data_IF_042393199073
#
_entry.id   IF_042393199073
#
_cell.length_a   1.000
_cell.length_b   1.000
_cell.length_c   1.000
_cell.angle_alpha   90.00
_cell.angle_beta   90.00
_cell.angle_gamma   90.00
#
_symmetry.space_group_name_H-M   'P 1'
#
loop_
_entity.id
_entity.type
_entity.pdbx_description
1 polymer ?
#
# COMPACT_ATOMS: atom_id res chain seq x y z
N UNK A 1 -28.32 -22.70 15.91
CA UNK A 1 -27.89 -21.60 14.88
C UNK A 1 -26.67 -20.86 15.44
N UNK A 2 -26.70 -21.09 16.48
CA UNK A 2 -24.65 -21.05 17.01
C UNK A 2 -23.78 -21.87 16.86
N UNK A 3 -23.80 -22.77 17.12
CA UNK A 3 -22.57 -23.66 16.22
C UNK A 3 -21.93 -23.09 14.92
N UNK A 4 -22.79 -22.34 13.99
CA UNK A 4 -22.19 -22.76 13.00
C UNK A 4 -21.46 -21.14 12.96
N UNK A 5 -21.74 -20.12 13.75
CA UNK A 5 -20.78 -19.22 13.77
C UNK A 5 -19.11 -18.94 14.13
N UNK A 6 -19.49 -20.62 15.44
CA UNK A 6 -17.75 -20.87 15.86
C UNK A 6 -16.86 -21.34 14.50
N UNK A 7 -17.38 -21.85 14.02
CA UNK A 7 -16.72 -23.03 12.37
C UNK A 7 -16.49 -21.99 11.10
N UNK A 8 -17.70 -20.74 11.50
CA UNK A 8 -16.85 -19.71 10.28
C UNK A 8 -15.69 -18.72 11.10
N UNK A 9 -15.52 -18.37 12.32
CA UNK A 9 -14.70 -17.44 12.59
C UNK A 9 -13.43 -18.27 12.70
N UNK A 10 -13.27 -19.55 13.11
CA UNK A 10 -12.31 -20.65 12.93
C UNK A 10 -11.23 -21.06 11.16
N UNK A 11 -12.75 -21.27 10.72
CA UNK A 11 -12.21 -21.16 9.70
C UNK A 11 -12.04 -19.90 8.69
N UNK A 12 -11.85 -18.36 8.89
CA UNK A 12 -11.81 -16.79 8.29
C UNK A 12 -9.99 -16.54 9.04
N UNK A 13 -9.88 -17.37 10.59
CA UNK A 13 -8.32 -16.92 11.45
C UNK A 13 -7.47 -18.10 10.50
N UNK A 14 -7.84 -19.36 10.42
CA UNK A 14 -6.93 -20.16 9.11
C UNK A 14 -6.61 -19.81 8.05
N UNK A 15 -8.05 -18.86 7.35
CA UNK A 15 -7.57 -18.38 6.00
C UNK A 15 -6.54 -17.29 6.35
N UNK A 16 -6.52 -16.05 6.95
CA UNK A 16 -5.85 -15.64 7.12
C UNK A 16 -4.04 -15.84 7.44
N UNK A 17 -4.29 -17.25 8.22
CA UNK A 17 -2.96 -17.72 8.77
C UNK A 17 -2.52 -18.36 7.22
N UNK A 18 -3.38 -19.11 6.34
CA UNK A 18 -2.92 -19.79 5.40
C UNK A 18 -2.18 -18.64 4.05
N UNK A 19 -3.37 -17.49 3.87
CA UNK A 19 -2.14 -16.36 3.23
C UNK A 19 -1.34 -16.46 3.79
N UNK A 20 -0.30 -16.00 4.99
CA UNK A 20 0.78 -15.80 5.12
C UNK A 20 1.39 -17.33 5.13
N UNK A 21 0.69 -18.78 4.98
CA UNK A 21 1.25 -19.65 5.09
C UNK A 21 1.88 -19.48 3.24
N UNK A 22 1.05 -19.17 2.36
CA UNK A 22 1.51 -18.89 0.95
C UNK A 22 2.64 -18.09 0.55
N UNK A 23 3.42 -17.19 1.48
CA UNK A 23 4.08 -16.40 1.12
C UNK A 23 5.14 -17.34 1.26
N UNK A 24 5.30 -18.29 1.98
CA UNK A 24 6.28 -19.21 2.66
C UNK A 24 6.22 -20.08 1.65
N UNK A 25 6.00 -20.21 0.48
CA UNK A 25 5.92 -20.97 -0.63
C UNK A 25 7.29 -20.45 -1.72
N UNK A 26 7.61 -19.36 -1.25
CA UNK A 26 8.93 -18.85 -2.36
C UNK A 26 9.85 -18.14 -1.37
N UNK A 27 10.59 -19.06 -0.49
CA UNK A 27 11.08 -18.45 0.50
C UNK A 27 12.76 -17.69 -0.41
N UNK A 28 13.34 -18.35 -1.19
CA UNK A 28 14.48 -18.50 -2.16
C UNK A 28 14.24 -17.23 -3.52
N UNK A 29 12.80 -16.77 -3.32
CA UNK A 29 12.70 -14.97 -4.36
C UNK A 29 12.75 -14.09 -3.17
N UNK A 30 12.08 -14.31 -2.15
CA UNK A 30 11.69 -13.01 -1.48
C UNK A 30 13.18 -12.47 -0.17
N UNK A 31 13.83 -13.47 -0.14
CA UNK A 31 14.92 -13.19 0.89
C UNK A 31 16.49 -12.58 -0.31
N UNK A 32 16.60 -13.16 -1.58
CA UNK A 32 17.99 -12.44 -2.32
C UNK A 32 17.99 -11.38 -2.38
N UNK A 33 16.67 -10.35 -2.47
CA UNK A 33 16.34 -8.81 -2.40
C UNK A 33 16.75 -7.99 -1.39
N UNK A 34 16.97 -8.47 -0.05
CA UNK A 34 16.93 -7.26 0.81
C UNK A 34 18.56 -7.66 1.64
N UNK A 35 18.95 -8.41 1.48
CA UNK A 35 20.50 -8.40 1.99
C UNK A 35 21.67 -7.53 1.05
N UNK A 36 21.62 -6.88 0.42
CA UNK A 36 23.07 -6.04 0.80
C UNK A 36 23.58 -5.31 1.73
N UNK A 37 24.88 -6.47 1.52
CA UNK A 37 25.96 -5.87 2.67
C UNK A 37 26.57 -4.50 2.93
N UNK A 38 26.59 -4.14 3.91
CA UNK A 38 27.26 -3.06 3.82
C UNK A 38 29.13 -3.12 3.93
N UNK A 39 30.03 -2.90 2.76
CA UNK A 39 31.11 -2.81 3.09
C UNK A 39 32.03 -2.11 3.14
N UNK A 40 32.84 -2.60 4.31
CA UNK A 40 34.01 -1.51 5.27
C UNK A 40 35.08 -1.26 4.60
N UNK A 41 35.56 0.54 4.58
CA UNK A 41 36.26 0.15 4.00
C UNK A 41 37.20 1.06 5.60
N UNK A 42 38.57 1.04 5.26
CA UNK A 42 39.52 1.53 6.25
C UNK A 42 39.71 2.53 6.42
N UNK A 43 39.83 3.52 7.20
CA UNK A 43 40.18 4.87 7.09
C UNK A 43 41.24 5.55 8.52
N UNK A 44 42.39 5.81 7.91
CA UNK A 44 43.47 6.17 8.83
C UNK A 44 42.81 7.40 9.93
N UNK A 45 44.05 7.65 11.15
CA UNK A 45 43.20 8.73 11.89
C UNK A 45 44.01 10.28 11.52
N UNK A 46 43.45 11.23 11.81
CA UNK A 46 43.97 12.57 11.58
C UNK A 46 43.38 12.93 12.63
N UNK A 47 43.56 13.90 13.09
CA UNK A 47 43.79 15.01 14.52
C UNK A 47 42.43 15.83 15.41
N UNK A 48 42.28 15.69 16.25
CA UNK A 48 41.12 16.56 16.85
C UNK A 48 41.35 18.21 16.69
N UNK A 49 39.88 18.36 16.03
CA UNK A 49 39.89 19.76 16.56
C UNK A 49 38.31 19.41 17.74
N UNK A 50 38.60 20.77 18.44
CA UNK A 50 36.83 20.47 19.60
C UNK A 50 35.99 19.86 18.94
N UNK A 51 34.77 19.72 19.41
CA UNK A 51 33.74 19.23 18.83
C UNK A 51 33.06 21.03 18.71
N UNK A 52 32.73 20.92 17.95
CA UNK A 52 31.59 22.16 17.22
C UNK A 52 30.49 21.60 17.88
N UNK A 53 29.31 21.98 18.54
CA UNK A 53 27.96 21.61 19.22
C UNK A 53 27.84 21.00 17.54
N UNK A 54 27.78 19.92 17.05
CA UNK A 54 26.84 19.17 16.35
C UNK A 54 25.62 18.79 16.86
N UNK A 55 24.66 19.94 15.69
CA UNK A 55 23.26 19.62 16.04
C UNK A 55 22.77 17.94 15.76
N UNK A 56 22.48 17.43 16.88
CA UNK A 56 21.99 16.05 16.25
C UNK A 56 20.99 16.22 15.39
N UNK A 57 21.63 15.00 14.28
CA UNK A 57 20.25 14.81 13.34
C UNK A 57 19.21 14.99 13.81
N UNK A 58 17.67 15.42 13.65
CA UNK A 58 16.86 14.84 13.61
C UNK A 58 16.25 13.86 13.39
N UNK A 59 15.48 12.88 14.30
CA UNK A 59 15.33 11.11 14.44
C UNK A 59 14.96 11.14 12.82
N UNK A 60 15.64 9.83 12.98
CA UNK A 60 15.03 9.56 11.05
C UNK A 60 13.96 8.79 11.49
N UNK A 61 13.48 8.65 10.90
CA UNK A 61 11.77 7.73 11.06
C UNK A 61 12.32 6.96 10.33
N UNK A 62 12.23 5.30 11.07
CA UNK A 62 12.66 4.26 10.28
C UNK A 62 12.22 3.84 9.27
N UNK A 63 12.12 2.66 8.31
CA UNK A 63 12.06 2.04 7.34
C UNK A 63 11.01 0.97 7.96
N UNK A 64 10.15 0.47 7.11
CA UNK A 64 9.21 -0.60 7.30
C UNK A 64 8.93 -1.55 6.23
N UNK A 65 8.76 -2.48 7.03
CA UNK A 65 8.34 -3.62 6.35
C UNK A 65 7.10 -4.33 6.65
N UNK A 66 5.81 -4.22 5.42
CA UNK A 66 4.62 -4.11 5.23
C UNK A 66 4.21 -6.01 4.35
N UNK A 67 3.79 -6.65 5.51
CA UNK A 67 2.69 -8.07 4.56
C UNK A 67 1.13 -7.09 4.40
N UNK A 68 0.45 -7.51 3.73
CA UNK A 68 -0.70 -6.89 2.94
C UNK A 68 -1.54 -8.03 2.20
N UNK A 69 -2.75 -8.44 2.79
CA UNK A 69 -3.66 -9.83 2.27
C UNK A 69 -4.97 -9.21 2.24
N UNK A 70 -5.42 -9.30 0.37
CA UNK A 70 -7.22 -8.82 0.40
C UNK A 70 -7.71 -10.56 -0.09
N UNK A 71 -8.87 -10.84 0.40
CA UNK A 71 -9.89 -11.97 0.01
C UNK A 71 -10.96 -11.78 -0.01
N UNK A 72 -11.57 -11.97 -1.03
CA UNK A 72 -13.54 -11.86 -0.53
C UNK A 72 -14.03 -12.45 0.24
N UNK A 73 -13.16 -13.87 1.01
CA UNK A 73 -13.54 -14.92 1.54
C UNK A 73 -13.93 -14.16 3.31
N UNK A 74 -12.97 -12.98 3.32
CA UNK A 74 -13.68 -12.38 4.93
C UNK A 74 -14.72 -11.66 4.85
N UNK A 75 -15.76 -11.86 3.99
CA UNK A 75 -16.78 -11.10 3.81
C UNK A 75 -17.96 -12.62 3.43
N UNK A 76 -17.63 -13.60 2.85
CA UNK A 76 -18.52 -14.67 2.60
C UNK A 76 -18.37 -15.16 1.08
N UNK A 77 -17.47 -13.99 0.36
CA UNK A 77 -17.96 -14.19 -0.81
C UNK A 77 -16.36 -15.04 -1.74
N UNK A 78 -17.16 -15.49 -2.82
CA UNK A 78 -15.53 -15.94 -3.77
C UNK A 78 -15.77 -15.76 -5.18
N UNK A 79 -15.57 -14.59 -5.54
CA UNK A 79 -16.18 -14.01 -7.06
C UNK A 79 -15.26 -12.82 -7.54
N UNK A 80 -14.46 -12.79 -8.27
CA UNK A 80 -14.21 -11.89 -9.41
C UNK A 80 -12.85 -11.48 -8.61
N UNK A 81 -12.40 -10.38 -7.76
CA UNK A 81 -11.15 -10.44 -7.42
C UNK A 81 -11.27 -11.03 -6.43
N UNK A 82 -10.21 -12.79 -6.29
CA UNK A 82 -10.54 -13.43 -5.18
C UNK A 82 -9.30 -13.48 -4.19
N UNK A 83 -8.28 -12.81 -4.41
CA UNK A 83 -7.07 -12.85 -3.76
C UNK A 83 -5.99 -12.02 -4.05
N UNK A 84 -5.75 -11.13 -3.27
CA UNK A 84 -4.04 -10.00 -3.57
C UNK A 84 -3.44 -10.25 -2.29
N UNK A 85 -1.96 -10.62 -2.53
CA UNK A 85 -1.02 -10.36 -1.50
C UNK A 85 0.34 -9.51 -1.79
N UNK A 86 0.57 -9.00 -0.79
CA UNK A 86 2.16 -7.81 -1.50
C UNK A 86 2.50 -8.05 -0.08
N UNK A 87 3.71 -8.11 -0.56
CA UNK A 87 4.91 -7.90 0.84
C UNK A 87 5.52 -6.53 0.76
N UNK A 88 5.89 -5.25 0.85
CA UNK A 88 6.26 -4.14 0.48
C UNK A 88 7.47 -3.84 1.84
N UNK A 89 8.58 -3.57 1.49
CA UNK A 89 9.92 -2.89 2.14
C UNK A 89 9.71 -1.47 1.48
N UNK A 90 9.91 -0.36 2.38
CA UNK A 90 10.55 0.62 2.37
C UNK A 90 11.52 1.31 3.02
N UNK A 91 12.24 2.04 2.76
CA UNK A 91 13.31 2.68 2.99
C UNK A 91 12.81 3.48 4.55
N UNK A 92 13.36 3.88 5.30
CA UNK A 92 14.17 4.93 6.18
C UNK A 92 14.05 6.15 5.03
N UNK A 93 13.64 7.14 5.76
CA UNK A 93 13.10 8.82 5.04
C UNK A 93 14.71 9.19 5.06
N UNK A 94 14.99 10.07 4.41
CA UNK A 94 15.95 10.96 3.68
C UNK A 94 15.84 12.32 3.16
N UNK A 95 16.63 13.43 2.89
CA UNK A 95 16.71 14.64 3.17
C UNK A 95 16.31 14.70 1.51
N UNK A 96 16.00 15.80 0.77
CA UNK A 96 15.71 16.52 -0.76
C UNK A 96 16.54 16.95 -0.70
N UNK A 97 17.37 17.19 0.07
CA UNK A 97 18.99 17.93 -0.72
C UNK A 97 20.12 16.86 -0.66
N UNK A 98 19.61 15.58 -0.11
CA UNK A 98 21.03 14.70 -0.38
C UNK A 98 20.70 13.78 -2.10
N UNK A 99 21.43 14.06 -2.64
CA UNK A 99 21.01 13.23 -3.90
C UNK A 99 20.80 12.33 -3.84
N UNK A 100 19.20 11.91 -4.66
CA UNK A 100 19.12 10.58 -5.14
C UNK A 100 19.83 9.55 -5.68
N UNK A 101 19.54 8.11 -4.81
CA UNK A 101 20.34 7.08 -5.63
C UNK A 101 20.31 7.26 -7.45
N UNK A 102 21.51 6.89 -7.67
CA UNK A 102 21.26 7.01 -9.21
C UNK A 102 20.29 6.11 -9.83
N UNK A 103 19.98 5.29 -9.81
CA UNK A 103 19.08 4.04 -10.12
C UNK A 103 17.14 4.75 -9.92
N UNK A 104 17.03 5.85 -8.97
CA UNK A 104 15.83 6.54 -8.65
C UNK A 104 16.02 7.90 -9.00
N UNK A 105 17.29 8.13 -9.48
CA UNK A 105 16.90 9.76 -9.71
C UNK A 105 16.15 10.12 -10.97
N UNK A 106 15.95 9.57 -11.88
CA UNK A 106 15.07 9.84 -12.73
C UNK A 106 13.78 9.74 -11.85
N UNK A 107 13.09 9.09 -11.82
CA UNK A 107 11.76 8.98 -11.12
C UNK A 107 12.04 10.02 -9.83
N UNK A 108 12.17 10.31 -9.43
CA UNK A 108 12.67 11.40 -7.88
C UNK A 108 12.21 12.82 -9.01
N UNK A 109 13.10 13.18 -9.97
CA UNK A 109 13.08 14.31 -10.90
C UNK A 109 11.64 14.27 -11.97
N UNK A 110 10.88 13.01 -12.40
CA UNK A 110 9.66 13.06 -12.77
C UNK A 110 8.61 13.49 -11.86
N UNK A 111 8.96 13.03 -10.31
CA UNK A 111 7.95 13.23 -9.27
C UNK A 111 7.85 14.66 -8.53
N UNK A 112 9.35 15.41 -8.52
CA UNK A 112 9.05 17.17 -8.69
C UNK A 112 8.67 17.81 -9.58
N UNK A 113 8.45 17.54 -11.02
CA UNK A 113 7.69 17.94 -11.91
C UNK A 113 6.47 17.60 -11.67
N UNK A 114 5.81 16.82 -11.53
CA UNK A 114 4.47 16.63 -11.22
C UNK A 114 3.56 16.77 -10.32
N UNK A 115 4.57 16.67 -8.66
CA UNK A 115 4.28 16.65 -7.41
C UNK A 115 4.52 17.96 -7.15
N UNK A 116 3.64 17.87 -5.92
CA UNK A 116 4.26 19.17 -5.26
C UNK A 116 5.49 19.09 -4.40
N UNK A 117 6.44 20.17 -3.64
CA UNK A 117 7.51 20.20 -3.00
C UNK A 117 7.59 19.20 -2.20
N UNK A 118 8.32 18.54 -1.55
CA UNK A 118 8.87 17.84 -0.55
C UNK A 118 9.95 18.31 -0.11
N UNK A 119 9.99 17.49 1.48
CA UNK A 119 10.89 18.12 2.34
C UNK A 119 11.97 16.69 2.95
N UNK A 120 11.23 15.62 2.73
CA UNK A 120 11.37 14.24 3.19
C UNK A 120 11.44 13.47 1.70
N UNK A 121 12.31 12.42 1.28
CA UNK A 121 11.86 11.63 0.17
C UNK A 121 12.29 10.25 0.99
N UNK A 122 11.88 8.92 0.39
CA UNK A 122 11.77 7.68 0.60
C UNK A 122 11.65 6.29 -0.66
N UNK A 123 11.73 5.12 -0.90
CA UNK A 123 11.63 4.68 -1.96
C UNK A 123 11.07 3.29 -1.08
N UNK A 124 10.22 2.58 -2.00
CA UNK A 124 9.50 1.14 -2.08
C UNK A 124 9.98 0.48 -2.75
N UNK A 125 9.84 -0.77 -2.39
CA UNK A 125 9.98 -1.80 -3.54
C UNK A 125 9.20 -3.08 -3.12
N UNK A 126 7.83 -3.51 -3.75
CA UNK A 126 7.63 -4.60 -3.36
C UNK A 126 7.49 -5.37 -4.28
N UNK A 127 6.91 -7.26 -3.75
CA UNK A 127 6.55 -8.06 -4.79
C UNK A 127 4.94 -8.04 -4.60
N UNK A 128 3.97 -8.32 -5.24
CA UNK A 128 2.62 -8.25 -5.34
C UNK A 128 2.09 -9.32 -6.53
N UNK A 129 1.14 -10.24 -5.94
CA UNK A 129 0.44 -11.06 -6.85
C UNK A 129 -1.08 -10.52 -6.50
N UNK A 130 -2.00 -10.94 -7.72
CA UNK A 130 -3.61 -10.61 -8.03
C UNK A 130 -4.12 -11.68 -8.46
N UNK A 131 -5.36 -12.74 -7.74
CA UNK A 131 -6.09 -13.18 -8.55
C UNK A 131 -7.35 -13.10 -8.93
N UNK A 132 -8.07 -13.37 -10.03
CA UNK A 132 -9.06 -12.67 -10.69
C UNK A 132 -9.51 -13.86 -11.37
N UNK A 133 -10.98 -14.26 -10.65
CA UNK A 133 -11.96 -15.78 -11.33
C UNK A 133 -13.20 -14.85 -11.50
N UNK A 134 -13.37 -15.93 -12.31
CA UNK A 134 -15.13 -15.07 -12.31
C UNK A 134 -16.09 -16.39 -11.63
N UNK A 135 -17.13 -15.77 -11.36
CA UNK A 135 -17.98 -16.15 -10.08
C UNK A 135 -18.37 -17.83 -10.17
N UNK A 136 -17.76 -18.61 -11.28
CA UNK A 136 -18.39 -20.04 -10.95
C UNK A 136 -16.59 -20.61 -11.18
N UNK A 137 -15.97 -21.03 -10.26
CA UNK A 137 -14.76 -21.27 -10.83
C UNK A 137 -14.87 -22.61 -10.58
N UNK A 138 -15.98 -23.51 -10.79
CA UNK A 138 -15.64 -24.82 -11.08
C UNK A 138 -15.61 -25.49 -12.43
N UNK A 139 -16.02 -24.25 -13.62
CA UNK A 139 -16.70 -24.83 -14.91
C UNK A 139 -15.05 -24.37 -15.64
N UNK A 140 -14.79 -25.81 -16.17
CA UNK A 140 -13.86 -25.71 -17.38
C UNK A 140 -13.61 -24.83 -18.29
N UNK A 141 -15.15 -24.63 -19.06
CA UNK A 141 -15.47 -24.04 -20.55
C UNK A 141 -15.36 -22.09 -20.13
N UNK A 142 -14.67 -21.32 -20.42
CA UNK A 142 -15.17 -19.86 -20.84
C UNK A 142 -16.42 -19.33 -19.99
N UNK A 143 -16.45 -18.66 -18.93
CA UNK A 143 -18.28 -18.21 -18.47
C UNK A 143 -18.37 -16.15 -19.20
N UNK A 144 -18.53 -16.55 -20.68
CA UNK A 144 -18.56 -15.54 -21.83
C UNK A 144 -19.34 -14.29 -21.41
N UNK A 145 -19.60 -14.17 -20.04
CA UNK A 145 -20.55 -13.22 -19.60
C UNK A 145 -19.84 -12.63 -18.37
N UNK A 146 -18.94 -13.17 -17.90
CA UNK A 146 -18.06 -12.94 -16.69
C UNK A 146 -16.33 -12.57 -16.67
N UNK A 147 -15.52 -12.32 -15.91
CA UNK A 147 -14.25 -11.81 -16.18
C UNK A 147 -13.66 -13.32 -16.07
N UNK A 148 -12.44 -13.16 -17.48
CA UNK A 148 -11.41 -14.24 -17.42
C UNK A 148 -11.13 -14.63 -16.26
N UNK A 149 -10.21 -16.01 -16.34
CA UNK A 149 -9.09 -16.65 -15.46
C UNK A 149 -7.84 -15.28 -15.45
N UNK A 150 -7.32 -14.87 -14.49
CA UNK A 150 -6.30 -14.25 -14.55
C UNK A 150 -5.16 -13.92 -13.43
N UNK A 151 -4.15 -14.16 -13.51
CA UNK A 151 -3.14 -13.88 -12.85
C UNK A 151 -2.01 -12.97 -13.10
N UNK A 152 -1.95 -11.82 -12.08
CA UNK A 152 -0.59 -11.40 -12.12
C UNK A 152 0.73 -11.25 -11.05
N UNK A 153 1.99 -11.24 -11.68
CA UNK A 153 2.87 -10.99 -10.50
C UNK A 153 3.73 -10.16 -10.93
N UNK A 154 3.85 -8.91 -10.03
CA UNK A 154 4.52 -7.64 -10.55
C UNK A 154 5.39 -7.26 -8.83
N UNK A 155 6.26 -6.24 -9.66
CA UNK A 155 6.99 -5.58 -8.35
C UNK A 155 6.94 -4.62 -8.58
N UNK A 156 6.29 -3.37 -8.06
CA UNK A 156 6.49 -2.07 -8.09
C UNK A 156 7.86 -1.55 -7.35
N UNK A 157 8.34 -0.60 -7.93
CA UNK A 157 9.44 0.43 -7.72
C UNK A 157 9.01 1.64 -7.21
N UNK A 158 8.48 2.03 -6.15
CA UNK A 158 8.14 3.55 -5.63
C UNK A 158 9.21 4.46 -5.09
N UNK A 159 9.00 5.88 -5.56
CA UNK A 159 9.75 6.73 -4.57
C UNK A 159 8.77 7.79 -4.51
N UNK A 160 8.76 8.45 -3.61
CA UNK A 160 7.73 9.15 -2.79
C UNK A 160 8.57 10.57 -2.02
N UNK A 161 7.86 11.57 -2.33
CA UNK A 161 8.37 12.85 -1.46
C UNK A 161 7.25 13.32 -0.29
N UNK A 162 7.32 13.81 0.48
CA UNK A 162 6.53 14.10 1.78
C UNK A 162 6.97 15.75 2.06
N UNK A 163 6.07 16.11 2.50
CA UNK A 163 5.72 17.28 3.10
C UNK A 163 4.56 17.81 4.56
N UNK A 164 5.12 18.40 5.38
CA UNK A 164 4.22 18.79 6.40
C UNK A 164 2.69 18.05 6.28
N UNK A 165 2.08 18.79 4.98
CA UNK A 165 0.85 18.77 4.49
C UNK A 165 0.21 17.18 3.45
N UNK A 166 1.27 17.18 2.41
CA UNK A 166 1.01 16.06 1.66
C UNK A 166 2.19 15.14 1.23
N UNK A 167 1.74 13.77 0.95
CA UNK A 167 2.72 13.01 -0.03
C UNK A 167 2.10 12.95 -1.48
N UNK A 168 3.38 13.14 -2.27
CA UNK A 168 3.31 12.39 -3.62
C UNK A 168 3.90 11.30 -3.75
N UNK A 169 3.49 10.31 -4.80
CA UNK A 169 3.95 9.03 -4.65
C UNK A 169 4.18 8.39 -6.32
N UNK A 170 5.06 8.51 -7.05
CA UNK A 170 5.15 7.70 -8.28
C UNK A 170 5.93 6.75 -8.28
N UNK A 171 5.36 5.07 -8.91
CA UNK A 171 5.49 4.23 -8.78
C UNK A 171 5.40 3.51 -9.97
N UNK A 172 6.22 2.47 -10.36
CA UNK A 172 6.65 2.30 -11.62
C UNK A 172 6.61 0.65 -11.61
N UNK A 173 5.36 -0.39 -11.76
CA UNK A 173 5.18 -1.64 -11.69
C UNK A 173 5.92 -2.43 -13.19
N UNK A 174 6.40 -3.65 -12.98
CA UNK A 174 7.03 -4.51 -13.77
C UNK A 174 6.45 -5.60 -13.69
N UNK A 175 6.02 -6.96 -14.26
CA UNK A 175 5.38 -7.97 -13.72
C UNK A 175 5.41 -8.42 -15.20
N UNK A 176 4.13 -9.79 -15.06
CA UNK A 176 3.83 -10.83 -15.78
C UNK A 176 2.65 -10.97 -15.34
N UNK A 177 1.21 -10.82 -16.02
CA UNK A 177 0.05 -11.25 -16.32
C UNK A 177 0.19 -12.98 -17.08
N UNK A 178 -0.56 -13.41 -16.68
CA UNK A 178 -0.86 -15.54 -17.66
C UNK A 178 -0.64 -16.26 -16.28
N UNK A 179 0.35 -17.08 -17.34
CA UNK A 179 0.10 -18.77 -16.23
C UNK A 179 1.57 -18.31 -15.83
N UNK A 180 2.65 -17.90 -16.23
CA UNK A 180 3.93 -17.23 -15.10
C UNK A 180 3.52 -16.27 -14.39
N UNK A 181 2.26 -16.14 -13.82
CA UNK A 181 2.09 -15.39 -12.36
C UNK A 181 2.24 -16.38 -11.46
N UNK A 182 2.27 -17.89 -11.90
CA UNK A 182 1.68 -19.08 -10.86
C UNK A 182 0.19 -18.97 -9.70
N UNK A 183 -0.42 -18.04 -10.29
CA UNK A 183 -1.41 -17.44 -9.45
C UNK A 183 -2.37 -19.35 -9.86
N UNK A 184 -2.63 -19.74 -10.52
CA UNK A 184 -3.25 -20.93 -10.64
C UNK A 184 -3.15 -22.03 -9.79
N UNK A 185 -1.22 -22.18 -9.36
CA UNK A 185 -0.79 -22.93 -8.48
C UNK A 185 -1.42 -22.52 -6.61
N UNK A 186 -0.96 -21.49 -7.04
CA UNK A 186 -1.31 -20.39 -5.59
C UNK A 186 -2.47 -21.14 -5.31
N UNK A 187 -3.75 -20.27 -5.87
CA UNK A 187 -5.26 -20.57 -5.87
C UNK A 187 -5.12 -22.28 -5.46
N UNK A 188 -5.03 -23.17 -6.49
CA UNK A 188 -5.57 -24.56 -6.31
C UNK A 188 -5.08 -24.85 -4.82
N UNK A 189 -3.54 -24.47 -4.18
CA UNK A 189 -2.54 -24.98 -3.11
C UNK A 189 -3.48 -24.20 -1.94
N UNK A 190 -3.95 -23.28 -2.03
CA UNK A 190 -4.76 -22.38 -0.69
C UNK A 190 -5.96 -23.06 -0.54
N UNK A 191 -7.02 -23.19 -1.74
CA UNK A 191 -8.52 -24.30 -2.11
C UNK A 191 -8.06 -25.57 -1.24
N UNK A 192 -6.95 -26.15 -1.89
CA UNK A 192 -7.01 -27.70 -1.22
C UNK A 192 -6.45 -27.44 0.48
N UNK A 193 -5.55 -26.62 1.44
CA UNK A 193 -5.82 -26.76 2.47
C UNK A 193 -6.89 -26.11 2.92
N UNK A 194 -7.99 -24.99 2.81
CA UNK A 194 -8.93 -24.25 3.12
C UNK A 194 -9.94 -25.25 2.57
N UNK A 195 -10.37 -26.86 2.32
CA UNK A 195 -11.23 -27.03 1.49
C UNK A 195 -12.06 -26.34 0.49
N UNK A 196 -11.40 -25.52 0.08
CA UNK A 196 -12.51 -24.54 -1.22
C UNK A 196 -12.99 -25.35 -2.07
N UNK A 197 -13.86 -24.68 -3.33
CA UNK A 197 -14.24 -25.36 -4.38
C UNK A 197 -13.06 -25.10 -5.42
N UNK A 198 -13.26 -26.23 -5.95
CA UNK A 198 -11.49 -26.53 -7.37
C UNK A 198 -12.04 -25.86 -8.39
N UNK A 199 -10.63 -24.85 -8.23
CA UNK A 199 -10.70 -23.89 -9.48
C UNK A 199 -10.40 -24.79 -10.93
N UNK A 200 -11.42 -24.84 -11.72
CA UNK A 200 -11.16 -25.60 -13.04
C UNK A 200 -10.80 -25.30 -13.95
N UNK A 201 -10.77 -23.82 -14.24
CA UNK A 201 -11.09 -23.13 -15.49
C UNK A 201 -9.64 -22.11 -16.02
N UNK A 202 -8.59 -22.80 -15.42
CA UNK A 202 -7.34 -21.81 -15.48
C UNK A 202 -6.27 -21.91 -16.82
N UNK A 203 -6.90 -23.31 -17.58
CA UNK A 203 -6.78 -23.23 -19.01
C UNK A 203 -7.16 -22.40 -19.83
N UNK A 204 -8.28 -21.46 -19.49
CA UNK A 204 -8.72 -20.34 -20.65
C UNK A 204 -8.46 -19.49 -19.82
N UNK A 205 -6.97 -19.10 -18.76
CA UNK A 205 -6.40 -17.43 -18.70
C UNK A 205 -5.93 -16.93 -19.20
N UNK A 206 -6.48 -15.59 -19.15
CA UNK A 206 -5.20 -14.32 -19.91
C UNK A 206 -3.92 -15.03 -20.62
N UNK A 207 -3.59 -15.10 -21.45
CA UNK A 207 -2.07 -14.89 -21.78
C UNK A 207 -1.29 -14.58 -21.42
N UNK A 208 0.49 -14.87 -21.07
CA UNK A 208 1.85 -14.11 -20.98
C UNK A 208 1.48 -12.98 -21.14
N UNK A 209 1.94 -11.87 -20.55
CA UNK A 209 1.77 -10.22 -21.75
C UNK A 209 2.76 -9.75 -20.29
N UNK A 210 3.97 -9.01 -20.41
CA UNK A 210 4.88 -7.91 -19.84
C UNK A 210 4.06 -7.07 -19.20
N UNK A 211 3.83 -6.79 -18.09
CA UNK A 211 3.32 -5.54 -17.45
C UNK A 211 3.72 -4.39 -17.14
N UNK A 212 3.83 -3.35 -17.82
CA UNK A 212 4.73 -1.85 -17.77
C UNK A 212 3.66 -0.73 -17.46
N UNK A 213 3.51 -0.54 -16.07
CA UNK A 213 2.16 -0.12 -15.74
C UNK A 213 2.94 1.78 -14.89
N UNK A 214 2.55 2.72 -15.20
CA UNK A 214 3.03 3.57 -14.46
C UNK A 214 2.19 4.34 -13.51
N UNK A 215 2.43 4.82 -11.93
CA UNK A 215 1.02 5.63 -10.91
C UNK A 215 1.34 6.59 -10.51
N UNK A 216 0.84 7.31 -10.11
CA UNK A 216 1.23 8.83 -9.38
C UNK A 216 -0.19 8.68 -8.35
N UNK A 217 0.10 9.00 -7.32
CA UNK A 217 -0.63 9.07 -6.22
C UNK A 217 -0.37 10.69 -5.01
N UNK A 218 -0.98 11.60 -5.14
CA UNK A 218 -1.45 12.80 -4.48
C UNK A 218 -2.19 12.69 -3.45
N UNK A 219 -1.84 12.74 -2.04
CA UNK A 219 -2.69 12.93 -0.56
C UNK A 219 -2.18 13.97 0.04
N UNK A 220 -3.45 14.88 0.17
CA UNK A 220 -3.18 16.04 0.98
C UNK A 220 -3.74 16.09 2.56
N UNK A 221 -2.92 16.38 3.46
CA UNK A 221 -4.03 16.42 4.76
C UNK A 221 -4.55 18.06 4.71
N UNK A 222 -6.04 18.32 4.21
CA UNK A 222 -6.62 19.50 4.25
C UNK A 222 -7.20 19.55 5.52
N UNK A 223 -7.27 18.77 6.30
CA UNK A 223 -8.11 19.00 8.09
C UNK A 223 -7.22 18.28 9.07
N UNK A 224 -7.44 18.68 10.22
CA UNK A 224 -6.49 17.82 11.27
C UNK A 224 -7.10 18.53 12.62
N UNK A 225 -8.07 17.91 13.08
CA UNK A 225 -8.30 19.01 14.64
C UNK A 225 -7.02 19.13 15.50
N UNK A 226 -6.55 19.86 16.48
CA UNK A 226 -6.05 19.79 18.08
C UNK A 226 -6.76 18.74 18.72
N UNK A 227 -5.41 18.06 19.11
CA UNK A 227 -6.09 16.58 19.99
C UNK A 227 -6.98 16.77 21.21
N UNK A 228 -7.84 16.97 21.19
CA UNK A 228 -8.53 16.67 23.26
C UNK A 228 -8.50 15.60 23.43
N UNK A 229 -7.86 15.30 24.53
CA UNK A 229 -8.21 13.73 25.53
C UNK A 229 -7.43 13.26 24.64
N UNK A 230 -6.22 13.49 23.84
CA UNK A 230 -5.75 12.48 22.69
C UNK A 230 -6.31 11.80 21.93
N UNK A 231 -7.84 12.38 21.22
CA UNK A 231 -8.70 11.87 20.25
C UNK A 231 -8.63 13.13 19.40
N UNK A 232 -8.32 12.64 17.81
CA UNK A 232 -8.07 13.82 16.97
C UNK A 232 -8.85 13.46 15.82
N UNK A 233 -9.35 14.43 14.82
CA UNK A 233 -10.04 14.06 13.25
C UNK A 233 -8.91 14.75 12.62
N UNK A 234 -9.07 13.77 11.27
CA UNK A 234 -8.30 14.55 9.85
C UNK A 234 -9.32 14.19 8.61
N UNK A 235 -8.74 14.94 8.07
CA UNK A 235 -9.20 14.99 6.23
C UNK A 235 -8.55 14.58 5.38
N UNK A 236 -8.36 13.72 4.21
CA UNK A 236 -6.82 13.75 3.67
C UNK A 236 -7.91 13.47 2.19
N UNK A 237 -7.94 14.45 1.52
CA UNK A 237 -8.54 14.14 -0.57
C UNK A 237 -7.23 13.57 -0.74
N UNK A 238 -7.50 13.00 -1.78
CA UNK A 238 -6.36 12.45 -2.51
C UNK A 238 -6.51 12.22 -4.39
N UNK A 239 -5.88 12.36 -5.13
CA UNK A 239 -6.33 12.13 -6.65
C UNK A 239 -4.79 11.01 -7.04
N UNK A 240 -5.34 10.37 -8.10
CA UNK A 240 -4.40 9.11 -8.68
C UNK A 240 -4.41 9.06 -10.38
N UNK A 241 -3.45 8.59 -10.68
CA UNK A 241 -3.58 8.29 -12.10
C UNK A 241 -2.92 6.57 -12.15
N UNK A 242 -2.89 5.87 -13.66
CA UNK A 242 -2.16 5.46 -14.02
C UNK A 242 -2.35 4.86 -15.12
N UNK A 243 -1.25 4.81 -15.94
CA UNK A 243 -0.52 4.56 -17.54
C UNK A 243 0.18 3.48 -17.48
N UNK A 244 -0.48 2.32 -18.35
CA UNK A 244 0.11 1.15 -18.76
C UNK A 244 -0.76 0.54 -19.31
N UNK A 245 -0.50 -0.75 -19.61
CA UNK A 245 -1.06 -1.77 -20.39
C UNK A 245 -1.83 -2.91 -19.59
N UNK A 246 -1.53 -2.64 -17.66
CA UNK A 246 -2.14 -3.21 -16.68
C UNK A 246 -3.41 -2.43 -16.50
N UNK A 247 -3.25 -0.94 -16.53
CA UNK A 247 -4.46 -0.29 -16.03
C UNK A 247 -4.06 1.08 -16.61
N UNK A 248 -5.18 1.92 -17.28
CA UNK A 248 -5.30 2.91 -17.43
C UNK A 248 -6.96 4.08 -16.95
N UNK A 249 -6.41 4.86 -15.56
CA UNK A 249 -7.43 5.02 -14.94
C UNK A 249 -7.51 6.50 -14.43
N UNK A 250 -8.02 7.18 -14.12
CA UNK A 250 -7.40 8.22 -13.18
C UNK A 250 -8.31 8.39 -11.82
N UNK A 251 -8.82 8.41 -10.98
CA UNK A 251 -9.62 8.29 -9.30
C UNK A 251 -9.20 9.69 -8.60
N UNK A 252 -10.05 9.82 -7.76
CA UNK A 252 -10.49 11.03 -6.75
C UNK A 252 -11.29 10.59 -5.57
N UNK A 253 -10.35 10.84 -4.44
CA UNK A 253 -11.62 10.72 -3.31
C UNK A 253 -11.17 11.00 -1.72
N UNK A 254 -11.40 10.92 -0.68
CA UNK A 254 -11.37 11.48 0.01
C UNK A 254 -11.36 10.46 1.56
N UNK A 255 -10.39 10.45 2.81
CA UNK A 255 -10.71 9.22 3.76
C UNK A 255 -10.73 10.39 4.90
N UNK A 256 -11.63 10.19 5.90
CA UNK A 256 -11.78 10.94 7.14
C UNK A 256 -11.35 9.75 7.98
N UNK A 257 -10.83 10.31 9.20
CA UNK A 257 -9.91 9.21 10.27
C UNK A 257 -10.30 9.81 11.88
N UNK A 258 -10.98 9.28 12.70
CA UNK A 258 -10.99 9.85 13.85
C UNK A 258 -10.28 8.91 14.84
N UNK A 259 -9.42 9.11 15.72
CA UNK A 259 -8.75 8.02 16.65
C UNK A 259 -8.06 8.69 18.22
N UNK A 260 -7.66 7.99 19.08
CA UNK A 260 -6.77 8.04 19.92
C UNK A 260 -5.38 7.75 19.45
N UNK A 261 -4.56 9.29 19.94
CA UNK A 261 -3.34 9.07 19.18
C UNK A 261 -3.12 8.87 17.96
N UNK A 262 -4.36 9.42 16.93
CA UNK A 262 -4.27 9.53 15.77
C UNK A 262 -3.02 9.80 15.19
N UNK A 263 -2.59 8.85 13.95
CA UNK A 263 -0.90 8.72 13.48
C UNK A 263 -0.93 9.92 12.72
N UNK A 264 0.50 10.62 12.69
CA UNK A 264 0.31 11.64 11.86
C UNK A 264 1.08 11.17 10.64
N UNK A 265 0.57 10.48 9.61
CA UNK A 265 0.70 9.95 8.64
C UNK A 265 -0.34 10.24 7.11
N UNK A 266 -0.54 9.89 5.93
CA UNK A 266 -1.39 10.08 5.24
C UNK A 266 -2.41 9.03 5.11
N UNK A 267 -3.21 8.61 5.74
CA UNK A 267 -4.08 7.29 5.82
C UNK A 267 -3.55 6.38 5.89
N UNK A 268 -4.42 5.38 5.49
CA UNK A 268 -4.60 4.12 5.74
C UNK A 268 -4.75 3.72 4.12
N UNK A 269 -4.37 2.10 3.69
CA UNK A 269 -4.29 2.11 1.99
C UNK A 269 -4.85 0.75 2.05
N UNK A 270 -5.47 0.45 1.04
CA UNK A 270 -5.68 -1.05 0.46
C UNK A 270 -4.12 -1.20 -0.69
N UNK A 271 -4.56 -2.32 -1.54
CA UNK A 271 -3.65 -2.60 -2.80
C UNK A 271 -3.01 -1.43 -3.56
N UNK A 272 -2.90 -0.55 -3.44
CA UNK A 272 -2.83 0.51 -4.57
C UNK A 272 -1.36 1.11 -4.32
N UNK A 273 -0.57 1.24 -4.94
CA UNK A 273 0.45 2.05 -5.02
C UNK A 273 0.48 3.52 -3.99
N UNK A 274 0.56 3.38 -2.61
CA UNK A 274 1.24 4.27 -1.73
C UNK A 274 1.50 3.44 -0.77
N UNK A 275 2.55 3.42 -0.51
CA UNK A 275 3.33 3.33 1.20
C UNK A 275 2.42 3.34 2.30
N UNK A 276 2.42 2.36 2.89
CA UNK A 276 2.39 2.92 4.75
C UNK A 276 3.47 3.65 5.26
N UNK A 277 3.43 5.36 4.78
CA UNK A 277 4.00 6.53 4.75
C UNK A 277 4.04 6.31 6.65
N UNK A 278 5.09 5.74 6.71
CA UNK A 278 6.17 6.66 8.13
C UNK A 278 5.69 8.26 8.68
N UNK A 279 5.21 8.48 9.48
CA UNK A 279 4.72 9.85 10.04
C UNK A 279 4.86 11.10 9.32
N UNK A 280 4.19 12.01 8.77
CA UNK A 280 5.03 12.94 8.09
C UNK A 280 5.88 14.32 8.83
N UNK A 281 6.73 14.57 8.05
CA UNK A 281 7.67 15.57 9.05
C UNK A 281 6.92 16.34 9.66
N UNK A 282 7.58 16.47 10.90
CA UNK A 282 6.87 17.44 11.80
C UNK A 282 7.53 18.63 10.80
N UNK A 283 6.53 20.04 11.32
CA UNK A 283 6.80 21.57 10.68
C UNK A 283 8.50 21.92 11.10
N UNK A 284 9.04 22.14 9.58
CA UNK A 284 10.49 22.49 9.75
C UNK A 284 10.51 23.36 11.45
N UNK A 285 11.87 22.60 12.02
CA UNK A 285 12.25 23.83 12.49
C UNK A 285 12.63 24.72 12.28
N UNK A 286 12.20 26.03 12.38
CA UNK A 286 12.74 27.43 11.62
C UNK A 286 14.37 27.37 11.99
N UNK A 287 15.35 27.35 10.87
CA UNK A 287 16.81 27.60 11.19
C UNK A 287 16.96 28.25 12.20
N UNK A 288 17.94 27.29 12.84
CA UNK A 288 18.13 27.88 14.45
C UNK A 288 19.02 29.05 14.86
N UNK A 289 18.00 29.56 15.05
CA UNK A 289 19.06 31.28 15.66
C UNK A 289 17.58 32.55 15.68
N UNK A 290 16.65 32.25 15.50
CA UNK A 290 15.68 33.23 15.85
C UNK A 290 14.26 32.94 16.67
N UNK A 291 14.39 33.45 18.20
CA UNK A 291 13.29 33.21 18.85
C UNK A 291 12.13 34.16 18.46
N UNK A 292 11.00 33.64 18.34
CA UNK A 292 9.93 34.74 18.00
C UNK A 292 9.79 35.22 19.06
N UNK A 293 9.13 36.54 19.09
CA UNK A 293 8.43 37.45 19.72
C UNK A 293 7.99 37.04 21.27
N UNK A 294 7.50 36.16 21.02
CA UNK A 294 6.56 35.53 22.57
C UNK A 294 7.58 34.26 23.05
N UNK A 295 8.77 34.11 23.00
CA UNK A 295 9.65 33.15 23.69
C UNK A 295 10.67 33.55 24.73
N UNK A 296 10.33 34.91 24.91
CA UNK A 296 11.00 35.67 26.77
C UNK A 296 10.55 35.10 27.49
N UNK A 297 10.68 34.16 28.20
CA UNK A 297 10.14 34.08 29.71
C UNK A 297 11.78 34.12 30.64
N UNK A 298 12.37 35.22 30.84
CA UNK A 298 14.05 34.95 31.67
C UNK A 298 13.51 33.92 32.68
N UNK A 299 14.46 32.61 32.76
CA UNK A 299 14.50 31.72 33.51
C UNK A 299 14.26 30.28 34.18
N UNK A 300 13.76 29.89 32.66
CA UNK A 300 13.49 28.56 32.64
C UNK A 300 13.74 27.80 31.29
N UNK A 301 15.79 27.40 31.19
CA UNK A 301 15.46 26.53 30.29
C UNK A 301 14.28 25.58 30.07
N UNK A 302 13.54 25.32 29.25
CA UNK A 302 13.30 24.48 28.70
C UNK A 302 13.38 23.62 27.67
N UNK A 303 13.99 22.43 28.13
CA UNK A 303 14.43 21.89 27.30
C UNK A 303 13.63 20.95 26.27
N UNK A 304 13.54 21.50 24.67
CA UNK A 304 12.94 20.92 24.27
C UNK A 304 13.50 19.47 23.96
N UNK A 305 12.98 18.74 24.58
CA UNK A 305 13.35 17.33 23.74
C UNK A 305 11.82 16.86 23.30
N UNK A 306 11.83 16.84 22.15
CA UNK A 306 10.87 16.86 21.22
C UNK A 306 11.42 15.83 20.16
N UNK A 307 11.83 14.94 20.73
CA UNK A 307 12.30 13.51 19.79
C UNK A 307 10.79 13.04 19.69
N UNK A 308 10.14 12.72 18.46
CA UNK A 308 8.90 12.30 18.16
C UNK A 308 9.03 10.83 18.40
N UNK A 309 8.73 11.06 19.91
CA UNK A 309 8.54 9.32 20.17
C UNK A 309 7.01 9.07 19.49
N UNK A 310 7.08 7.54 19.23
CA UNK A 310 5.84 7.04 18.38
C UNK A 310 4.89 7.45 19.83
N UNK A 311 3.84 7.58 20.04
CA UNK A 311 2.66 6.70 20.87
C UNK A 311 3.41 5.45 21.19
N UNK A 312 2.92 4.74 22.42
CA UNK A 312 3.46 3.44 22.20
C UNK A 312 2.28 2.60 21.68
N UNK A 313 0.93 3.55 22.00
CA UNK A 313 -0.44 2.84 21.24
C UNK A 313 -1.10 3.90 21.04
N UNK A 314 -2.06 3.22 19.33
CA UNK A 314 -2.48 4.55 18.80
C UNK A 314 -3.79 3.75 18.17
N UNK A 315 -4.87 4.11 18.28
CA UNK A 315 -6.55 3.25 17.70
C UNK A 315 -7.23 4.60 16.78
N UNK A 316 -7.67 4.10 15.66
CA UNK A 316 -8.15 4.77 14.79
C UNK A 316 -9.26 4.03 13.83
N UNK A 317 -10.16 4.75 13.88
CA UNK A 317 -11.62 4.18 12.74
C UNK A 317 -11.11 5.40 11.86
N UNK A 318 -11.22 4.48 10.38
CA UNK A 318 -11.63 5.75 8.81
C UNK A 318 -12.62 4.99 8.11
N UNK A 319 -13.19 6.21 7.29
CA UNK A 319 -13.66 5.83 6.18
C UNK A 319 -13.49 6.64 4.68
N UNK A 320 -13.20 5.87 3.57
CA UNK A 320 -13.19 6.85 2.46
C UNK A 320 -13.55 6.58 1.49
N UNK A 321 -14.59 7.42 0.64
CA UNK A 321 -14.96 7.43 -0.88
C UNK A 321 -14.21 7.74 -1.93
N UNK A 322 -13.97 7.17 -3.28
CA UNK A 322 -13.25 7.57 -4.23
C UNK A 322 -14.21 6.92 -5.18
N UNK A 323 -14.17 7.94 -6.68
CA UNK A 323 -14.48 7.34 -7.69
C UNK A 323 -13.47 7.36 -8.73
N UNK A 324 -13.55 6.39 -10.05
CA UNK A 324 -12.39 5.99 -10.37
C UNK A 324 -13.33 6.46 -12.39
N UNK A 325 -12.16 6.83 -12.75
CA UNK A 325 -12.51 6.93 -14.52
C UNK A 325 -11.66 5.55 -15.24
N UNK A 326 -11.79 4.64 -15.70
CA UNK A 326 -11.29 3.51 -16.24
C UNK A 326 -11.56 3.14 -17.65
N UNK A 327 -10.25 3.98 -18.57
CA UNK A 327 -10.06 4.00 -19.85
C UNK A 327 -9.70 2.51 -20.57
N UNK A 328 -8.75 1.64 -19.52
CA UNK A 328 -8.29 0.17 -19.94
C UNK A 328 -8.32 -0.35 -18.63
N UNK A 329 -8.40 -1.58 -18.96
CA UNK A 329 -8.07 -2.60 -17.39
C UNK A 329 -8.27 -4.13 -18.10
N UNK A 330 -6.47 -4.47 -17.91
CA UNK A 330 -6.76 -5.69 -19.17
C UNK A 330 -7.62 -6.91 -18.62
N UNK A 331 -8.00 -6.97 -16.74
CA UNK A 331 -8.56 -8.06 -16.29
C UNK A 331 -9.81 -8.24 -17.26
N UNK A 332 -10.33 -6.95 -17.65
CA UNK A 332 -11.62 -7.03 -17.88
C UNK A 332 -11.57 -6.82 -19.55
N UNK A 333 -10.33 -6.34 -20.27
CA UNK A 333 -10.74 -6.27 -21.31
C UNK A 333 -9.98 -6.88 -21.91
N UNK A 334 -9.13 -8.28 -21.23
CA UNK A 334 -8.83 -9.04 -22.13
C UNK A 334 -7.05 -8.46 -22.04
N UNK A 335 -6.02 -9.60 -22.74
CA UNK A 335 -4.87 -9.32 -23.52
C UNK A 335 -4.29 -7.73 -24.08
N UNK A 336 -3.56 -7.25 -24.06
CA UNK A 336 -3.75 -5.82 -24.97
C UNK A 336 -3.23 -5.88 -26.15
N UNK A 337 -1.87 -7.18 -26.56
CA UNK A 337 -1.35 -7.58 -27.62
C UNK A 337 -1.57 -8.43 -27.59
N UNK A 338 -2.21 -9.12 -27.63
CA UNK A 338 -3.63 -10.68 -27.97
C UNK A 338 -4.84 -10.65 -27.80
N UNK A 339 -5.16 -11.65 -28.42
CA UNK A 339 -6.60 -11.86 -28.29
C UNK A 339 -6.97 -12.58 -27.42
N UNK A 340 -7.89 -12.48 -25.87
CA UNK A 340 -8.38 -13.08 -25.54
C UNK A 340 -9.69 -13.36 -24.28
N UNK A 341 -9.96 -13.50 -23.75
CA UNK A 341 -12.01 -13.56 -23.08
C UNK A 341 -11.49 -12.03 -22.70
N UNK A 342 -13.06 -11.64 -22.57
CA UNK A 342 -12.92 -10.05 -22.31
C UNK A 342 -14.44 -9.94 -21.85
N UNK A 343 -14.49 -9.25 -21.35
CA UNK A 343 -15.94 -8.20 -20.59
C UNK A 343 -16.50 -7.11 -21.12
N UNK A 344 -17.42 -6.62 -21.17
CA UNK A 344 -17.80 -5.07 -21.41
C UNK A 344 -17.70 -4.26 -20.25
N UNK A 345 -16.38 -3.67 -20.07
CA UNK A 345 -16.03 -2.62 -19.14
C UNK A 345 -17.18 -1.48 -18.69
N UNK A 346 -17.34 -1.44 -17.64
CA UNK A 346 -18.07 -0.04 -16.83
C UNK A 346 -17.09 1.33 -16.77
N UNK A 347 -17.15 2.00 -17.88
CA UNK A 347 -15.81 3.57 -17.23
C UNK A 347 -15.77 3.92 -16.01
N UNK A 348 -17.24 3.88 -15.19
CA UNK A 348 -16.68 5.05 -13.86
C UNK A 348 -16.93 3.37 -12.73
N UNK A 349 -16.40 3.68 -12.32
CA UNK A 349 -15.96 2.82 -10.55
C UNK A 349 -16.29 3.57 -9.29
N UNK A 350 -17.12 3.33 -8.37
CA UNK A 350 -17.00 3.49 -7.23
C UNK A 350 -16.71 2.74 -6.18
N UNK A 351 -15.87 3.28 -5.15
CA UNK A 351 -15.66 2.23 -4.22
C UNK A 351 -15.73 3.06 -2.86
N UNK A 352 -15.92 2.63 -1.75
CA UNK A 352 -16.04 2.96 -0.51
C UNK A 352 -15.24 2.04 0.44
N UNK A 353 -14.61 2.39 1.48
CA UNK A 353 -13.90 1.30 2.23
C UNK A 353 -14.07 2.16 3.55
N UNK A 354 -14.65 1.33 4.51
CA UNK A 354 -14.52 1.73 5.88
C UNK A 354 -13.36 0.52 6.99
N UNK A 355 -12.40 1.21 7.95
CA UNK A 355 -11.66 -0.23 8.38
C UNK A 355 -11.13 0.79 10.18
N UNK A 356 -10.55 0.07 10.49
CA UNK A 356 -10.13 0.82 11.59
C UNK A 356 -8.28 0.31 11.36
N UNK A 357 -7.58 1.05 12.15
CA UNK A 357 -5.77 1.10 12.34
C UNK A 357 -5.41 0.57 13.66
N UNK A 358 -4.69 0.11 14.42
CA UNK A 358 -3.88 -0.24 15.61
C UNK A 358 -2.64 -0.37 15.33
N UNK A 359 -2.11 0.51 16.23
CA UNK A 359 -0.27 0.34 16.17
C UNK A 359 -0.22 -0.02 17.58
N UNK A 360 0.90 -0.65 18.02
CA UNK A 360 1.24 -1.29 19.07
C UNK A 360 2.90 -0.97 19.34
N UNK A 361 4.00 0.09 19.78
CA UNK A 361 5.09 0.02 19.34
C UNK A 361 5.60 0.73 18.01
N UNK A 362 5.76 -0.93 17.39
CA UNK A 362 6.60 -1.00 15.93
C UNK A 362 5.76 -1.77 15.04
N UNK A 363 4.19 -2.26 15.20
CA UNK A 363 3.44 -3.19 14.56
C UNK A 363 2.37 -2.35 14.71
N UNK A 364 1.87 -2.36 13.54
CA UNK A 364 0.95 -1.68 13.21
C UNK A 364 0.23 -2.54 12.59
N UNK A 365 -1.44 -3.06 12.67
CA UNK A 365 -2.36 -3.76 11.60
C UNK A 365 -3.31 -2.99 11.68
N UNK A 366 -3.72 -2.80 10.09
CA UNK A 366 -4.87 -2.31 9.73
C UNK A 366 -5.81 -3.29 9.27
N UNK A 367 -7.09 -2.73 9.38
CA UNK A 367 -8.34 -3.94 8.99
C UNK A 367 -9.25 -3.34 8.23
N UNK A 368 -9.93 -3.34 7.21
CA UNK A 368 -10.30 -2.81 5.70
C UNK A 368 -11.94 -3.66 5.56
N UNK A 369 -12.94 -2.93 5.70
CA UNK A 369 -14.14 -3.46 3.98
C UNK A 369 -13.95 -2.37 3.37
N UNK A 370 -14.09 -3.53 2.12
CA UNK A 370 -14.05 -2.33 0.64
C UNK A 370 -15.26 -3.10 -0.05
N UNK A 371 -16.59 -2.27 -0.40
CA UNK A 371 -17.57 -1.85 -1.48
C UNK A 371 -16.96 -1.10 -2.89
N UNK A 372 -17.63 -2.15 -3.64
CA UNK A 372 -16.65 -1.46 -5.18
C UNK A 372 -18.41 -1.59 -5.90
N UNK A 373 -18.51 -1.10 -6.34
CA UNK A 373 -19.84 -0.84 -7.66
C UNK A 373 -19.86 -1.68 -8.66
N UNK A 374 -20.24 -2.37 -9.54
CA UNK A 374 -20.04 -3.13 -10.76
C UNK A 374 -19.27 -2.45 -11.86
N UNK A 375 -18.17 -3.65 -12.01
CA UNK A 375 -16.99 -2.89 -12.83
C UNK A 375 -17.01 -3.35 -14.35
N UNK A 376 -17.95 -4.30 -14.77
CA UNK A 376 -18.81 -4.99 -16.06
C UNK A 376 -20.28 -5.01 -16.11
N UNK A 377 -20.69 -4.79 -17.41
CA UNK A 377 -22.02 -4.91 -17.44
C UNK A 377 -22.77 -6.14 -17.13
N UNK A 378 -22.27 -7.23 -17.84
CA UNK A 378 -23.11 -8.65 -17.20
C UNK A 378 -22.84 -8.83 -15.25
N UNK A 379 -22.31 -8.03 -15.01
CA UNK A 379 -22.16 -8.17 -13.15
C UNK A 379 -22.93 -7.67 -12.75
N UNK A 380 -23.86 -8.87 -11.94
CA UNK A 380 -25.27 -9.26 -11.10
C UNK A 380 -25.07 -7.99 -10.12
N UNK A 381 -24.20 -7.92 -9.29
CA UNK A 381 -24.22 -6.63 -7.77
C UNK A 381 -22.83 -6.59 -7.77
N UNK A 382 -22.25 -5.48 -7.28
CA UNK A 382 -20.85 -5.07 -6.86
C UNK A 382 -20.33 -6.15 -5.96
N UNK A 383 -18.74 -5.81 -6.24
CA UNK A 383 -18.09 -6.57 -5.46
C UNK A 383 -18.12 -5.90 -3.83
N UNK A 384 -17.29 -7.15 -2.93
CA UNK A 384 -17.11 -6.54 -1.26
C UNK A 384 -15.81 -7.47 -1.09
N UNK A 385 -14.84 -7.20 -0.50
CA UNK A 385 -13.79 -8.02 0.01
C UNK A 385 -13.20 -7.25 1.32
N UNK A 386 -12.51 -7.83 2.05
CA UNK A 386 -11.68 -7.62 3.21
C UNK A 386 -10.37 -7.78 3.04
N UNK A 387 -9.32 -6.49 3.46
CA UNK A 387 -7.88 -6.03 3.44
C UNK A 387 -7.16 -6.30 4.88
N UNK A 388 -6.28 -7.14 5.20
CA UNK A 388 -5.68 -6.93 6.37
C UNK A 388 -4.29 -6.27 5.97
N UNK A 389 -3.51 -5.52 6.98
CA UNK A 389 -1.65 -4.61 6.72
C UNK A 389 -1.41 -5.15 7.46
N UNK A 390 -0.34 -5.68 8.03
CA UNK A 390 0.45 -6.02 9.06
C UNK A 390 1.56 -5.27 8.24
N UNK A 391 1.71 -3.99 9.11
CA UNK A 391 3.63 -3.32 8.79
C UNK A 391 4.11 -3.66 10.47
N UNK A 392 5.74 -3.60 10.22
CA UNK A 392 6.40 -3.39 11.23
C UNK A 392 7.49 -1.79 10.94
N UNK A 393 7.66 -1.66 11.66
CA UNK A 393 8.60 -0.04 11.71
C UNK A 393 9.62 -0.14 12.68
N UNK A 394 10.98 -0.13 11.65
CA UNK A 394 11.97 -0.13 12.26
C UNK A 394 13.08 0.66 11.97
#
# INVERSE_FOLDING_TARGET
MRTNRRAAWRRNLLLAAAGIAGLAIFPDVCVAAVVGSPGTAPGSPDRARPPSLATRPAPVIGGSLTLYLENDVFLGTDREYTHGCSVAWMSPDFSVDAPPPRATGMMFRLLRFIGPDGVRRHRSIAVRQNIYTPEDIEKVKVVEDDVPYAGVLYMPFGVHEKSPRAISSLELDVGIIGPHSYAAQVQKKVHGWLGGKKPAGWANQLHDEIILNLEYDLRRRAYRSSAARGIALDAIPYFGYGLGNMRIYAKVGAQIRVGWHLPNNFGSYNLQPSCECSAAPGPASSPAGQPGPDDVVPGIARRSRSAHVLPAFSFHLYAAAEGEGVAHDIFLDGNTFGKSHSVRRKPWIGRTTVGFGLRIHRVKLDYSFVFKTTTFRAQPTGHRYGGITLTLIY
#
